data_IF_110037889265
#
_entry.id   IF_110037889265
#
_cell.length_a   1.000
_cell.length_b   1.000
_cell.length_c   1.000
_cell.angle_alpha   90.00
_cell.angle_beta   90.00
_cell.angle_gamma   90.00
#
_symmetry.space_group_name_H-M   'P 1'
#
loop_
_entity.id
_entity.type
_entity.pdbx_description
1 polymer ?
#
# COMPACT_ATOMS: atom_id res chain seq x y z
N UNK A 1 29.97 5.10 -9.57
CA UNK A 1 29.84 5.75 -8.25
C UNK A 1 31.22 5.08 -6.89
N UNK A 2 31.35 4.27 -7.61
CA UNK A 2 32.24 3.77 -6.49
C UNK A 2 33.80 4.85 -6.03
N UNK A 3 34.25 5.19 -7.21
CA UNK A 3 35.30 6.56 -7.65
C UNK A 3 34.85 7.78 -7.29
N UNK A 4 33.46 8.13 -7.05
CA UNK A 4 33.46 9.10 -6.83
C UNK A 4 32.77 9.45 -5.21
N UNK A 5 32.18 8.10 -4.81
CA UNK A 5 32.04 7.92 -3.13
C UNK A 5 33.61 8.17 -2.66
N UNK A 6 34.75 7.97 -2.94
CA UNK A 6 35.69 8.17 -2.32
C UNK A 6 36.07 9.68 -2.46
N UNK A 7 35.66 10.44 -3.13
CA UNK A 7 36.14 11.85 -3.18
C UNK A 7 35.30 12.80 -2.16
N UNK A 8 34.42 12.14 -1.62
CA UNK A 8 33.37 13.47 -0.88
C UNK A 8 34.03 13.91 -0.14
N UNK A 9 33.64 15.28 0.09
CA UNK A 9 34.09 16.12 1.49
C UNK A 9 33.33 15.59 2.57
N UNK A 10 33.44 16.18 3.25
CA UNK A 10 32.99 15.61 5.25
C UNK A 10 31.72 15.91 5.16
N UNK A 11 30.64 16.98 4.19
CA UNK A 11 29.50 17.41 3.87
C UNK A 11 28.68 16.64 3.30
N UNK A 12 29.38 16.22 2.11
CA UNK A 12 28.97 15.54 0.85
C UNK A 12 28.96 13.50 1.19
N UNK A 13 29.67 13.65 2.32
CA UNK A 13 29.78 12.33 3.26
C UNK A 13 28.12 12.12 3.94
N UNK A 14 28.21 13.18 5.08
CA UNK A 14 27.03 13.22 6.07
C UNK A 14 25.98 13.32 5.33
N UNK A 15 25.20 14.17 4.09
CA UNK A 15 24.37 14.75 3.57
C UNK A 15 23.83 12.81 2.76
N UNK A 16 25.30 12.15 2.21
CA UNK A 16 24.76 11.06 1.60
C UNK A 16 23.98 9.63 2.73
N UNK A 17 24.91 9.98 3.91
CA UNK A 17 24.58 9.03 5.25
C UNK A 17 23.32 9.37 5.37
N UNK A 18 23.03 10.58 5.68
CA UNK A 18 21.69 11.36 5.61
C UNK A 18 20.50 10.46 5.32
N UNK A 19 20.82 10.71 3.52
CA UNK A 19 20.20 10.12 2.62
C UNK A 19 19.71 8.98 2.92
N UNK A 20 20.62 7.81 2.83
CA UNK A 20 20.57 6.40 3.08
C UNK A 20 19.69 5.76 4.48
N UNK A 21 19.58 6.56 5.46
CA UNK A 21 19.57 6.86 6.67
C UNK A 21 17.53 7.00 6.66
N UNK A 22 17.18 7.70 6.10
CA UNK A 22 15.99 8.48 6.19
C UNK A 22 15.11 7.44 5.38
N UNK A 23 16.11 7.13 3.91
CA UNK A 23 15.01 6.17 3.39
C UNK A 23 15.03 4.39 4.07
N UNK A 24 16.22 4.01 3.97
CA UNK A 24 16.54 2.93 4.70
C UNK A 24 15.72 2.41 6.15
N UNK A 25 16.18 3.26 7.19
CA UNK A 25 15.48 3.13 8.53
C UNK A 25 14.17 2.92 8.75
N UNK A 26 12.93 3.60 7.48
CA UNK A 26 11.28 3.66 7.53
C UNK A 26 11.36 2.22 7.25
N UNK A 27 11.79 1.52 6.57
CA UNK A 27 11.58 0.48 6.15
C UNK A 27 12.06 -1.28 7.06
N UNK A 28 13.33 -0.66 7.64
CA UNK A 28 14.10 -1.67 8.68
C UNK A 28 13.02 -1.83 9.83
N UNK A 29 12.32 -0.17 10.22
CA UNK A 29 11.43 -0.17 11.20
C UNK A 29 10.01 -0.62 10.54
N UNK A 30 9.42 -0.81 9.75
CA UNK A 30 8.17 -1.66 9.26
C UNK A 30 8.39 -3.36 9.15
N UNK A 31 9.55 -3.51 9.26
CA UNK A 31 10.17 -4.52 9.06
C UNK A 31 10.06 -5.39 11.03
N UNK A 32 10.51 -4.68 11.67
CA UNK A 32 11.13 -5.02 13.15
C UNK A 32 9.48 -4.32 13.68
N UNK A 33 9.08 -3.87 13.59
CA UNK A 33 7.85 -3.38 14.45
C UNK A 33 6.22 -3.79 13.69
N UNK A 34 6.44 -4.35 12.30
CA UNK A 34 5.30 -4.85 11.95
C UNK A 34 4.64 -3.94 11.05
N UNK A 35 4.87 -2.74 11.08
CA UNK A 35 3.86 -1.71 10.38
C UNK A 35 3.86 -1.45 9.13
N UNK A 36 2.89 -0.89 8.53
CA UNK A 36 2.72 -0.72 7.41
C UNK A 36 4.35 -0.10 6.58
N UNK A 37 4.34 -1.57 5.51
CA UNK A 37 5.26 -1.08 4.39
C UNK A 37 5.35 0.17 3.34
N UNK A 38 3.83 -0.06 2.76
CA UNK A 38 3.42 0.96 1.95
C UNK A 38 3.75 2.42 2.75
N UNK A 39 3.46 2.97 4.09
CA UNK A 39 3.59 4.22 4.61
C UNK A 39 4.84 4.43 4.32
N UNK A 40 5.70 3.31 5.12
CA UNK A 40 7.48 3.49 5.26
C UNK A 40 7.81 3.97 3.80
N UNK A 41 8.04 3.20 3.19
CA UNK A 41 8.01 3.80 1.80
C UNK A 41 7.34 5.43 1.62
N UNK A 42 6.35 5.71 1.65
CA UNK A 42 6.09 7.28 1.19
C UNK A 42 6.41 7.66 2.39
N UNK A 43 7.03 7.88 3.76
CA UNK A 43 7.73 8.48 4.47
C UNK A 43 9.15 8.87 4.02
N UNK A 44 10.04 7.17 3.82
CA UNK A 44 11.26 7.58 3.27
C UNK A 44 11.63 8.12 1.71
N UNK A 45 10.52 7.64 1.09
CA UNK A 45 10.85 8.76 -0.37
C UNK A 45 10.27 10.21 0.00
N UNK A 46 9.31 10.86 0.77
CA UNK A 46 9.55 11.63 1.35
C UNK A 46 10.55 12.71 1.91
N UNK A 47 11.29 12.14 2.87
CA UNK A 47 12.28 12.27 3.48
C UNK A 47 13.64 12.54 2.77
N UNK A 48 13.86 11.12 1.68
CA UNK A 48 14.74 10.88 0.75
C UNK A 48 14.66 12.42 -0.30
N UNK A 49 13.99 12.84 -0.74
CA UNK A 49 13.36 14.15 -1.36
C UNK A 49 13.96 14.90 -0.70
N UNK A 50 13.35 15.50 0.19
CA UNK A 50 13.83 16.49 1.28
C UNK A 50 15.98 16.74 1.23
N UNK A 51 16.48 15.54 1.71
CA UNK A 51 17.91 15.46 1.38
C UNK A 51 18.16 15.78 -0.14
N UNK A 52 17.88 15.22 -0.96
CA UNK A 52 18.08 15.73 -2.32
C UNK A 52 17.90 17.23 -2.89
N UNK A 53 17.14 17.79 -2.13
CA UNK A 53 16.64 19.01 -2.50
C UNK A 53 17.88 19.58 -1.62
N UNK A 54 17.92 19.36 -0.23
CA UNK A 54 19.11 20.22 0.51
C UNK A 54 20.54 20.03 -0.11
N UNK A 55 20.69 19.06 -0.44
CA UNK A 55 22.25 18.89 -1.55
C UNK A 55 22.05 19.55 -2.50
N UNK A 56 21.21 19.62 -3.47
CA UNK A 56 20.89 20.42 -4.31
C UNK A 56 21.57 22.28 -4.36
N UNK A 57 20.76 22.66 -3.01
CA UNK A 57 20.90 24.13 -2.20
C UNK A 57 22.20 24.24 -1.65
N UNK A 58 23.07 22.55 -1.51
CA UNK A 58 24.69 23.16 -1.07
C UNK A 58 25.02 22.98 -2.56
N UNK A 59 25.03 22.20 -3.37
CA UNK A 59 25.70 22.38 -4.33
C UNK A 59 25.86 24.02 -4.84
N UNK A 60 24.67 24.43 -5.12
CA UNK A 60 24.40 25.82 -5.80
C UNK A 60 25.29 26.67 -4.56
N UNK A 61 25.51 26.52 -3.39
CA UNK A 61 26.18 27.31 -2.22
C UNK A 61 27.53 26.58 -2.38
N UNK A 62 28.19 26.36 -2.51
CA UNK A 62 29.17 25.76 -3.38
C UNK A 62 29.72 24.85 -1.93
N UNK A 63 29.29 24.22 -1.12
CA UNK A 63 29.38 23.25 0.20
C UNK A 63 29.92 21.87 -0.35
N UNK A 64 29.01 21.88 -1.66
CA UNK A 64 29.24 19.97 -2.14
C UNK A 64 29.56 20.75 -4.13
N UNK A 65 30.39 19.61 -3.73
CA UNK A 65 31.23 19.73 -5.28
C UNK A 65 30.40 18.69 -6.61
N UNK A 66 30.46 17.82 -5.53
CA UNK A 66 30.03 16.56 -6.71
C UNK A 66 28.30 16.35 -6.83
N UNK A 67 27.66 16.28 -8.47
CA UNK A 67 26.60 16.34 -8.15
C UNK A 67 25.96 14.58 -8.23
N UNK A 68 25.91 14.09 -7.10
CA UNK A 68 25.95 12.36 -6.90
C UNK A 68 24.85 11.70 -7.54
N UNK A 69 23.57 12.72 -7.51
CA UNK A 69 22.32 12.08 -8.02
C UNK A 69 22.40 11.47 -9.67
N UNK A 70 23.01 12.00 -10.84
CA UNK A 70 23.09 11.10 -11.96
C UNK A 70 23.61 9.68 -11.98
N UNK A 71 24.66 9.67 -10.90
CA UNK A 71 25.20 8.24 -11.13
C UNK A 71 23.62 7.16 -10.50
N UNK A 72 23.05 7.72 -10.00
CA UNK A 72 22.12 6.89 -9.27
C UNK A 72 20.93 6.74 -10.21
N UNK A 73 20.73 7.77 -11.40
CA UNK A 73 19.28 7.34 -12.26
C UNK A 73 20.14 6.65 -13.47
N UNK A 74 18.86 6.15 -13.87
CA UNK A 74 18.82 5.09 -14.54
C UNK A 74 18.94 5.25 -16.71
N UNK A 75 20.18 5.22 -16.31
CA UNK A 75 20.31 5.34 -18.10
C UNK A 75 20.43 3.95 -18.97
N UNK A 76 19.44 4.21 -19.66
CA UNK A 76 19.55 2.60 -20.66
C UNK A 76 21.58 2.38 -21.20
N UNK A 77 21.87 3.40 -21.59
CA UNK A 77 23.47 3.50 -22.40
C UNK A 77 24.50 3.18 -21.20
N UNK A 78 24.40 3.23 -19.95
CA UNK A 78 25.27 2.56 -19.15
C UNK A 78 24.58 1.32 -18.53
N UNK A 79 23.28 1.14 -18.52
CA UNK A 79 22.97 -0.27 -17.67
C UNK A 79 22.81 -1.15 -18.91
N UNK A 80 23.57 -0.88 -20.13
CA UNK A 80 23.84 -1.82 -20.50
C UNK A 80 25.47 -2.76 -20.00
N UNK A 81 26.40 -1.74 -19.46
CA UNK A 81 27.41 -2.35 -18.54
C UNK A 81 26.39 -3.03 -17.05
N UNK A 82 27.37 -4.25 -16.65
CA UNK A 82 27.26 -4.62 -15.07
C UNK A 82 27.40 -2.99 -13.90
N UNK A 83 28.06 -2.53 -14.48
CA UNK A 83 28.55 -1.62 -12.87
C UNK A 83 27.10 -0.80 -13.37
N UNK A 84 25.94 -0.06 -14.11
CA UNK A 84 24.88 0.62 -14.17
C UNK A 84 23.38 -0.38 -13.79
N UNK A 85 23.74 -1.78 -13.54
CA UNK A 85 22.45 -2.10 -12.84
C UNK A 85 21.65 -2.06 -11.54
N UNK A 86 22.76 -1.37 -10.92
CA UNK A 86 22.21 -0.63 -9.59
C UNK A 86 21.37 0.16 -9.87
N UNK A 87 21.13 0.65 -10.57
CA UNK A 87 20.09 2.37 -11.43
C UNK A 87 18.80 1.61 -11.67
N UNK A 88 18.37 0.19 -11.90
CA UNK A 88 16.98 -0.51 -11.88
C UNK A 88 16.18 -0.22 -10.44
N UNK A 89 17.43 -0.09 -9.41
CA UNK A 89 16.74 -0.03 -8.65
C UNK A 89 17.24 1.64 -7.17
N UNK A 90 17.79 2.04 -7.73
CA UNK A 90 18.32 3.07 -6.92
C UNK A 90 17.61 4.36 -7.56
N UNK A 91 17.24 4.53 -8.88
CA UNK A 91 16.22 5.58 -9.89
C UNK A 91 14.85 5.13 -8.72
N UNK A 92 14.22 4.15 -8.17
CA UNK A 92 13.34 4.07 -7.79
C UNK A 92 12.83 5.05 -6.35
N UNK A 93 14.60 5.63 -5.87
CA UNK A 93 14.17 6.48 -4.67
C UNK A 93 14.42 7.93 -4.96
N UNK A 94 14.93 8.26 -6.28
CA UNK A 94 15.14 9.55 -6.70
C UNK A 94 14.20 10.66 -7.35
N UNK A 95 13.71 11.56 -7.29
CA UNK A 95 12.68 12.21 -7.98
C UNK A 95 13.13 13.64 -8.50
N UNK A 96 12.56 14.31 -9.20
CA UNK A 96 12.86 15.58 -9.88
C UNK A 96 13.30 16.64 -8.80
N UNK A 97 14.19 17.56 -8.25
CA UNK A 97 14.11 18.37 -7.67
C UNK A 97 13.35 19.96 -7.97
N UNK A 98 13.31 19.76 -9.10
CA UNK A 98 12.90 21.33 -9.62
C UNK A 98 11.02 20.70 -9.93
N UNK A 99 10.69 20.09 -9.59
CA UNK A 99 8.92 18.81 -9.83
C UNK A 99 9.06 18.29 -8.86
N UNK A 100 8.53 19.04 -7.64
CA UNK A 100 7.68 18.55 -6.37
C UNK A 100 6.33 17.88 -6.92
N UNK A 101 5.79 18.05 -7.94
CA UNK A 101 4.45 17.23 -8.11
C UNK A 101 4.91 15.72 -8.19
N UNK A 102 5.82 15.77 -9.17
CA UNK A 102 6.80 14.05 -9.33
C UNK A 102 6.89 13.29 -8.24
N UNK A 103 7.38 13.96 -6.90
CA UNK A 103 7.32 13.30 -5.48
C UNK A 103 5.95 13.09 -5.33
N UNK A 104 5.50 14.21 -5.06
CA UNK A 104 4.00 14.00 -4.44
C UNK A 104 2.93 12.74 -4.94
N UNK A 105 2.56 13.06 -6.67
CA UNK A 105 2.43 12.17 -7.58
C UNK A 105 2.52 10.93 -7.03
N UNK A 106 3.65 10.10 -6.59
CA UNK A 106 4.08 8.95 -6.23
C UNK A 106 3.35 8.27 -5.16
N UNK A 107 4.21 9.26 -3.60
CA UNK A 107 4.32 8.91 -2.52
C UNK A 107 2.39 8.79 -2.26
N UNK A 108 1.34 10.08 -3.16
CA UNK A 108 0.04 9.83 -3.05
C UNK A 108 -0.35 8.66 -3.34
N UNK A 109 -0.18 8.07 -4.91
CA UNK A 109 -0.22 6.61 -4.90
C UNK A 109 0.00 5.21 -4.24
N UNK A 110 1.26 5.66 -3.62
CA UNK A 110 1.96 4.26 -2.88
C UNK A 110 0.96 4.69 -1.43
N UNK A 111 0.21 5.63 -0.96
CA UNK A 111 -0.25 5.68 0.04
C UNK A 111 -1.81 5.83 0.04
N UNK A 112 -2.16 5.88 -0.99
CA UNK A 112 -3.64 5.83 -1.19
C UNK A 112 -4.29 4.45 -1.56
N UNK A 113 -3.04 3.80 -2.84
CA UNK A 113 -3.16 2.47 -3.57
C UNK A 113 -2.46 1.36 -2.73
N UNK A 114 -1.37 2.30 -2.34
CA UNK A 114 -0.25 0.75 -1.53
C UNK A 114 -0.89 0.40 -0.16
N UNK A 115 -1.51 1.18 0.82
CA UNK A 115 -2.12 0.86 2.01
C UNK A 115 -3.04 -0.02 2.31
N UNK A 116 -4.21 0.03 1.18
CA UNK A 116 -5.07 -1.08 0.84
C UNK A 116 -4.34 -2.20 0.36
N UNK A 117 -3.79 -2.53 -0.47
CA UNK A 117 -3.33 -3.47 -1.02
C UNK A 117 -2.02 -4.16 -0.50
N UNK A 118 -1.82 -3.33 0.43
CA UNK A 118 -1.06 -4.54 1.65
C UNK A 118 -1.59 -5.03 2.45
N UNK A 119 -2.90 -4.54 3.00
CA UNK A 119 -3.55 -4.99 3.86
C UNK A 119 -4.59 -6.02 3.34
N UNK A 120 -4.70 -6.40 1.81
CA UNK A 120 -5.09 -7.51 0.92
C UNK A 120 -3.66 -9.04 1.19
N UNK A 121 -2.24 -8.00 0.91
CA UNK A 121 -1.39 -9.52 0.49
C UNK A 121 -0.74 -9.46 1.67
N UNK A 122 -0.33 -8.49 2.91
CA UNK A 122 0.45 -8.87 3.98
C UNK A 122 2.00 -7.91 3.67
N UNK A 123 2.38 -7.79 4.24
CA UNK A 123 3.64 -6.30 4.05
C UNK A 123 4.80 -7.19 3.05
N UNK A 124 5.41 -8.56 3.23
CA UNK A 124 6.38 -9.14 2.46
C UNK A 124 5.97 -8.97 1.14
N UNK A 125 4.26 -10.06 1.08
CA UNK A 125 3.86 -9.49 -0.53
C UNK A 125 3.90 -8.73 -0.99
N UNK A 126 3.18 -7.75 -0.20
CA UNK A 126 3.12 -6.12 -0.63
C UNK A 126 4.75 -5.53 -0.63
N UNK A 127 5.88 -5.61 0.15
CA UNK A 127 7.01 -5.63 -0.15
C UNK A 127 7.43 -6.03 -2.16
N UNK A 128 7.43 -7.36 -1.97
CA UNK A 128 7.49 -8.29 -3.86
C UNK A 128 7.07 -6.94 -4.56
N UNK A 129 6.04 -7.26 -4.41
CA UNK A 129 5.05 -6.55 -5.55
C UNK A 129 5.38 -5.07 -5.60
N UNK A 130 5.75 -4.42 -4.85
CA UNK A 130 6.54 -2.54 -4.91
C UNK A 130 7.48 -3.10 -5.74
N UNK A 131 8.60 -3.59 -5.86
CA UNK A 131 10.14 -4.14 -6.31
C UNK A 131 9.57 -4.89 -7.47
N UNK A 132 8.83 -5.72 -7.67
CA UNK A 132 8.23 -6.47 -9.13
C UNK A 132 8.05 -5.30 -9.85
N UNK A 133 6.29 -3.88 -9.76
CA UNK A 133 6.40 -2.77 -10.44
C UNK A 133 7.99 -2.16 -10.45
N UNK A 134 8.53 -1.97 -9.93
CA UNK A 134 9.84 -0.99 -9.93
C UNK A 134 10.86 -1.12 -10.68
N UNK A 135 11.03 -2.99 -10.85
CA UNK A 135 12.12 -3.17 -11.73
C UNK A 135 11.40 -3.45 -12.87
N UNK A 136 10.20 -4.16 -12.79
CA UNK A 136 9.35 -3.97 -14.19
C UNK A 136 9.44 -2.32 -15.22
N UNK A 137 9.11 -1.83 -14.81
CA UNK A 137 9.06 -0.08 -14.64
C UNK A 137 10.70 0.38 -15.81
N UNK A 138 11.48 -0.13 -14.88
CA UNK A 138 13.52 0.17 -15.15
C UNK A 138 14.10 -0.65 -16.44
N UNK A 139 13.08 -1.83 -16.59
CA UNK A 139 13.24 -2.93 -17.69
C UNK A 139 12.50 -2.72 -18.61
N UNK A 140 11.18 -2.23 -18.63
CA UNK A 140 10.52 -1.73 -19.82
C UNK A 140 11.43 -0.42 -20.38
N UNK A 141 11.62 0.59 -19.28
CA UNK A 141 12.61 1.86 -19.72
C UNK A 141 13.67 1.11 -20.40
N UNK A 142 14.53 0.51 -20.41
CA UNK A 142 15.81 -0.12 -20.55
C UNK A 142 15.61 -0.58 -22.19
N UNK A 143 15.05 -1.61 -22.74
CA UNK A 143 14.55 -1.63 -23.69
C UNK A 143 13.78 -1.35 -24.90
N UNK A 144 12.96 -0.33 -24.23
CA UNK A 144 12.36 0.63 -25.51
C UNK A 144 12.79 2.32 -25.37
N UNK A 145 14.73 2.38 -24.67
CA UNK A 145 15.28 3.71 -25.06
C UNK A 145 16.87 3.25 -24.59
N UNK A 146 16.97 1.80 -25.24
CA UNK A 146 18.00 1.02 -25.05
C UNK A 146 19.51 2.11 -25.93
N UNK A 147 19.45 2.97 -26.81
CA UNK A 147 20.35 3.94 -27.56
C UNK A 147 20.30 5.20 -26.57
N UNK A 148 19.57 4.92 -25.84
CA UNK A 148 18.95 6.87 -25.20
C UNK A 148 19.96 6.95 -23.92
N UNK A 149 20.59 7.89 -23.29
CA UNK A 149 21.13 8.51 -22.93
C UNK A 149 19.93 9.25 -21.41
N UNK A 150 19.28 9.68 -22.13
CA UNK A 150 18.00 9.99 -21.47
C UNK A 150 18.09 9.09 -20.04
N UNK A 151 17.75 9.75 -18.82
CA UNK A 151 17.45 9.41 -17.58
C UNK A 151 16.24 9.01 -17.55
N UNK A 152 15.97 7.87 -16.59
CA UNK A 152 14.43 7.44 -16.19
C UNK A 152 14.22 7.77 -14.67
N UNK A 153 13.86 8.33 -13.43
CA UNK A 153 14.21 8.65 -11.99
C UNK A 153 12.33 8.73 -11.57
N UNK A 154 12.22 8.45 -10.24
CA UNK A 154 10.88 8.14 -9.57
C UNK A 154 10.49 6.33 -9.59
N UNK A 155 9.49 6.42 -8.24
CA UNK A 155 8.81 5.67 -7.67
C UNK A 155 7.91 5.25 -8.64
N UNK A 156 7.17 5.90 -9.49
CA UNK A 156 6.30 5.71 -10.10
C UNK A 156 6.10 4.45 -11.34
N UNK A 157 7.21 3.70 -11.62
CA UNK A 157 7.01 2.47 -11.90
C UNK A 157 6.50 1.28 -11.01
N UNK A 158 7.01 1.37 -9.75
CA UNK A 158 6.22 1.08 -8.72
C UNK A 158 4.77 1.36 -8.66
N UNK A 159 4.50 2.35 -8.70
CA UNK A 159 3.62 2.57 -8.07
C UNK A 159 2.07 2.43 -9.04
N UNK A 160 2.59 2.65 -10.14
CA UNK A 160 1.40 1.82 -11.44
C UNK A 160 1.62 0.20 -11.24
N UNK A 161 2.68 -0.44 -11.01
CA UNK A 161 2.75 -1.65 -10.66
C UNK A 161 2.05 -1.84 -9.70
N UNK A 162 1.44 -1.19 -8.65
CA UNK A 162 0.25 -1.21 -7.35
C UNK A 162 -0.93 -1.15 -8.19
N UNK A 163 -1.52 -0.37 -9.01
CA UNK A 163 -2.42 -0.48 -9.48
C UNK A 163 -2.73 -1.57 -10.44
N UNK A 164 -1.53 -2.21 -11.20
CA UNK A 164 -1.73 -3.31 -11.72
C UNK A 164 -1.57 -4.52 -11.14
N UNK A 165 -0.75 -4.96 -10.02
CA UNK A 165 -1.35 -5.63 -8.73
C UNK A 165 -2.78 -5.52 -8.63
N UNK A 166 -3.28 -4.59 -7.98
CA UNK A 166 -4.99 -4.46 -7.59
C UNK A 166 -5.57 -4.74 -8.59
N UNK A 167 -5.37 -4.20 -9.82
CA UNK A 167 -6.70 -4.37 -10.69
C UNK A 167 -6.65 -6.24 -10.66
N UNK A 168 -5.58 -6.84 -10.70
CA UNK A 168 -4.92 -8.09 -10.86
C UNK A 168 -5.87 -9.37 -10.03
N UNK A 169 -6.24 -8.24 -8.32
CA UNK A 169 -6.33 -9.33 -7.92
C UNK A 169 -7.92 -8.59 -6.90
N UNK A 170 -7.88 -7.78 -6.68
CA UNK A 170 -9.64 -6.83 -6.09
C UNK A 170 -9.84 -5.61 -6.90
N UNK A 171 -10.32 -6.37 -7.97
CA UNK A 171 -10.87 -5.00 -8.84
C UNK A 171 -12.37 -4.06 -8.44
N UNK A 172 -12.99 -4.78 -7.83
CA UNK A 172 -13.95 -4.30 -7.04
C UNK A 172 -13.87 -3.38 -5.69
N UNK A 173 -12.28 -3.58 -5.47
CA UNK A 173 -12.18 -2.83 -3.87
C UNK A 173 -12.59 -1.24 -4.16
N UNK A 174 -13.45 -0.85 -3.34
CA UNK A 174 -13.12 0.40 -3.37
C UNK A 174 -12.18 1.28 -1.93
N UNK A 175 -11.49 2.37 -3.31
CA UNK A 175 -10.41 3.16 -1.99
C UNK A 175 -10.76 4.51 -2.12
N UNK A 176 -10.61 5.48 -0.81
CA UNK A 176 -10.80 6.90 -1.48
C UNK A 176 -9.43 7.19 -2.21
N UNK A 177 -9.64 7.88 -3.41
CA UNK A 177 -8.84 8.69 -4.61
C UNK A 177 -9.43 10.14 -4.74
N UNK A 178 -8.31 10.80 -5.15
CA UNK A 178 -8.87 12.16 -5.94
C UNK A 178 -9.05 12.06 -7.09
N UNK A 179 -9.55 11.74 -7.87
CA UNK A 179 -9.62 11.80 -9.23
C UNK A 179 -10.57 12.60 -9.61
N UNK A 180 -11.50 13.45 -9.16
CA UNK A 180 -12.37 14.06 -9.30
C UNK A 180 -12.85 15.07 -7.94
N UNK A 181 -13.14 14.10 -7.20
CA UNK A 181 -13.78 15.03 -5.98
C UNK A 181 -12.64 13.31 -4.94
N UNK A 182 -12.55 13.66 -3.52
CA UNK A 182 -11.79 12.79 -2.82
C UNK A 182 -13.63 12.18 -2.33
N UNK A 183 -13.50 11.00 -2.76
CA UNK A 183 -13.80 9.66 -2.94
C UNK A 183 -13.93 8.18 -2.43
N UNK A 184 -14.49 7.41 -2.63
CA UNK A 184 -13.94 5.85 -3.11
C UNK A 184 -14.59 5.62 -4.21
N UNK A 185 -13.75 5.26 -4.71
CA UNK A 185 -13.56 4.60 -5.98
C UNK A 185 -12.78 3.50 -6.24
N UNK A 186 -13.63 2.38 -7.23
CA UNK A 186 -13.68 1.01 -7.66
C UNK A 186 -12.29 1.28 -8.14
N UNK A 187 -11.40 0.45 -7.84
CA UNK A 187 -10.05 -0.03 -8.31
C UNK A 187 -9.79 -0.14 -9.64
N UNK A 188 -11.24 -0.73 -10.15
CA UNK A 188 -11.08 -0.88 -11.60
C UNK A 188 -11.14 0.21 -12.70
N UNK A 189 -11.73 1.05 -11.99
CA UNK A 189 -11.81 2.00 -12.86
C UNK A 189 -10.48 3.09 -12.80
N UNK A 190 -9.94 3.45 -11.81
CA UNK A 190 -8.64 4.24 -11.25
C UNK A 190 -7.71 3.36 -12.17
N UNK A 191 -7.48 1.98 -11.88
CA UNK A 191 -6.49 1.11 -12.67
C UNK A 191 -6.59 1.45 -14.29
N UNK A 192 -7.45 1.52 -14.88
CA UNK A 192 -8.04 1.52 -16.18
C UNK A 192 -7.83 2.78 -17.07
N UNK A 193 -8.22 3.95 -16.05
CA UNK A 193 -8.41 5.17 -16.37
C UNK A 193 -6.47 5.31 -16.40
N UNK A 194 -5.94 5.66 -15.20
CA UNK A 194 -4.50 5.43 -15.28
C UNK A 194 -3.30 4.62 -16.61
N UNK A 195 -3.88 3.50 -16.39
CA UNK A 195 -3.60 2.66 -17.29
C UNK A 195 -3.85 3.23 -19.06
N UNK A 196 -4.59 3.18 -19.53
CA UNK A 196 -5.22 4.00 -20.07
C UNK A 196 -4.69 5.17 -20.69
N UNK A 197 -4.65 6.12 -19.57
CA UNK A 197 -4.03 7.23 -20.12
C UNK A 197 -2.47 7.38 -20.35
N UNK A 198 -1.70 6.05 -19.62
CA UNK A 198 -0.33 5.84 -19.93
C UNK A 198 -0.34 5.90 -21.34
N UNK A 199 -1.35 4.06 -21.80
CA UNK A 199 -0.62 3.96 -23.32
C UNK A 199 -1.21 5.44 -24.26
N UNK A 200 -2.31 6.32 -24.42
CA UNK A 200 -2.22 7.24 -25.06
C UNK A 200 -0.99 8.09 -25.14
N UNK A 201 -0.90 8.53 -24.08
CA UNK A 201 0.94 9.04 -23.92
C UNK A 201 2.00 8.41 -24.41
N UNK A 202 1.84 7.26 -24.39
CA UNK A 202 3.41 6.57 -24.72
C UNK A 202 2.99 6.36 -26.57
N UNK A 203 1.98 6.10 -26.85
CA UNK A 203 1.82 6.24 -28.20
C UNK A 203 1.97 7.76 -28.96
N UNK A 204 1.50 8.93 -28.05
CA UNK A 204 2.11 10.22 -28.41
C UNK A 204 3.33 10.56 -28.35
N UNK A 205 4.31 9.72 -27.79
CA UNK A 205 5.68 9.97 -27.47
C UNK A 205 6.56 9.00 -28.24
N UNK A 206 5.81 7.97 -28.73
CA UNK A 206 6.75 6.88 -29.42
C UNK A 206 5.87 6.59 -31.14
N UNK A 207 4.57 6.82 -30.98
CA UNK A 207 4.01 6.71 -32.41
C UNK A 207 3.98 7.78 -33.11
N UNK A 208 3.95 9.12 -32.22
CA UNK A 208 3.94 10.75 -32.88
C UNK A 208 5.38 11.50 -32.87
N UNK A 209 6.27 10.89 -32.24
CA UNK A 209 7.51 11.10 -32.26
C UNK A 209 7.60 12.50 -31.01
N UNK A 210 6.36 12.88 -30.74
CA UNK A 210 6.20 13.64 -29.63
C UNK A 210 6.80 13.85 -28.30
N UNK A 211 8.16 15.08 -28.13
CA UNK A 211 8.51 14.59 -26.68
C UNK A 211 8.02 14.82 -25.53
N UNK A 212 8.70 13.84 -24.75
CA UNK A 212 7.81 13.90 -23.54
C UNK A 212 9.21 13.42 -22.48
N UNK A 213 8.85 14.57 -20.95
CA UNK A 213 9.98 14.46 -20.00
C UNK A 213 9.51 13.25 -18.98
N UNK A 214 8.35 12.21 -19.08
CA UNK A 214 7.34 11.01 -18.74
C UNK A 214 7.87 9.60 -19.11
N UNK A 215 8.31 9.00 -18.50
CA UNK A 215 8.56 7.73 -18.13
C UNK A 215 7.71 6.82 -18.89
N UNK A 216 6.79 7.19 -19.65
CA UNK A 216 5.45 5.90 -19.82
C UNK A 216 5.84 4.94 -20.14
N UNK A 217 7.07 4.22 -20.54
CA UNK A 217 7.07 2.99 -20.93
C UNK A 217 7.56 2.21 -19.75
N UNK A 218 7.74 3.16 -18.87
CA UNK A 218 8.67 2.87 -17.34
C UNK A 218 7.44 2.56 -16.70
N UNK A 219 5.92 3.20 -16.64
CA UNK A 219 4.96 3.11 -15.94
C UNK A 219 3.70 1.68 -16.47
N UNK A 220 4.15 1.61 -18.00
CA UNK A 220 3.74 0.62 -18.59
C UNK A 220 3.84 -0.83 -17.90
N UNK A 221 5.10 -0.65 -17.91
CA UNK A 221 5.98 -2.14 -17.63
C UNK A 221 5.90 -2.55 -16.44
N UNK A 222 6.06 -1.59 -15.50
CA UNK A 222 5.58 -1.59 -14.02
C UNK A 222 3.90 -1.98 -13.65
N UNK A 223 3.12 -1.45 -14.49
CA UNK A 223 1.78 -2.26 -14.28
C UNK A 223 1.57 -3.38 -14.99
N UNK A 224 2.15 -3.78 -16.24
CA UNK A 224 1.84 -5.14 -16.93
C UNK A 224 2.73 -6.28 -16.13
N UNK A 225 3.72 -5.51 -15.88
CA UNK A 225 4.91 -7.07 -14.45
C UNK A 225 4.34 -7.75 -13.45
N UNK A 226 3.61 -6.61 -12.67
CA UNK A 226 2.96 -6.24 -11.46
C UNK A 226 1.33 -7.03 -11.56
N UNK A 227 1.07 -7.37 -12.79
CA UNK A 227 -0.49 -7.83 -12.99
C UNK A 227 -0.32 -8.98 -13.37
N UNK A 228 0.79 -9.54 -14.44
CA UNK A 228 0.64 -10.97 -14.73
C UNK A 228 1.27 -11.79 -13.37
N UNK A 229 2.10 -11.00 -12.45
CA UNK A 229 3.09 -11.93 -11.66
C UNK A 229 2.06 -12.00 -10.37
N UNK A 230 1.12 -11.16 -9.79
CA UNK A 230 0.19 -11.45 -8.95
C UNK A 230 -0.38 -12.30 -8.54
N UNK A 231 -0.91 -13.43 -9.20
CA UNK A 231 -0.96 -14.61 -8.93
C UNK A 231 -0.13 -15.77 -8.87
N UNK A 232 0.85 -15.11 -8.53
CA UNK A 232 1.85 -16.11 -8.07
C UNK A 232 2.47 -15.64 -7.09
N UNK A 233 2.95 -13.99 -6.89
CA UNK A 233 3.00 -13.48 -5.33
C UNK A 233 1.71 -13.73 -4.40
N UNK A 234 0.67 -13.33 -4.74
CA UNK A 234 -0.31 -13.59 -3.55
C UNK A 234 -0.92 -14.94 -2.89
N UNK A 235 -0.15 -16.09 -3.70
CA UNK A 235 -0.93 -17.42 -3.03
C UNK A 235 -0.57 -17.48 -2.43
N UNK A 236 -1.62 -18.36 -1.07
CA UNK A 236 -1.48 -18.29 0.29
C UNK A 236 -1.40 -17.18 0.67
N UNK A 237 -1.93 -16.14 0.87
CA UNK A 237 -1.73 -14.58 1.29
C UNK A 237 -2.56 -14.11 2.33
N UNK A 238 -2.20 -13.39 3.28
CA UNK A 238 -3.75 -13.17 4.29
C UNK A 238 -4.98 -12.37 4.18
N UNK A 239 -5.49 -12.72 5.09
CA UNK A 239 -6.81 -12.38 5.01
C UNK A 239 -7.27 -10.70 4.20
N UNK A 240 -8.28 -11.36 3.07
CA UNK A 240 -8.69 -9.93 2.34
C UNK A 240 -9.31 -8.93 3.03
N UNK A 241 -9.08 -7.54 2.49
CA UNK A 241 -10.63 -6.72 3.37
C UNK A 241 -11.49 -6.76 3.17
N UNK A 242 -12.78 -7.06 3.45
CA UNK A 242 -14.38 -7.31 3.27
C UNK A 242 -14.36 -8.65 3.26
N UNK A 243 -15.60 -9.10 2.30
CA UNK A 243 -15.87 -10.40 2.67
C UNK A 243 -16.46 -10.77 1.42
N UNK A 244 -16.10 -10.26 0.21
CA UNK A 244 -16.55 -10.71 -1.06
C UNK A 244 -15.94 -11.22 -1.59
N UNK A 245 -14.39 -11.12 -1.78
CA UNK A 245 -13.58 -11.68 -2.93
C UNK A 245 -12.41 -12.78 -2.07
N UNK A 246 -12.63 -14.23 -2.80
CA UNK A 246 -11.63 -14.69 -2.69
C UNK A 246 -10.59 -15.04 -3.46
N UNK A 247 -10.39 -13.16 -4.14
CA UNK A 247 -8.96 -13.16 -4.79
C UNK A 247 -7.95 -14.52 -4.94
N UNK A 248 -6.82 -14.21 -5.54
CA UNK A 248 -5.63 -14.94 -6.20
C UNK A 248 -4.81 -15.01 -4.82
N UNK A 249 -4.70 -14.54 -3.28
CA UNK A 249 -4.32 -15.23 -2.29
C UNK A 249 -5.42 -16.11 -1.12
N UNK A 250 -6.36 -16.82 -2.28
CA UNK A 250 -7.07 -17.31 -1.29
C UNK A 250 -6.60 -18.76 -0.90
N UNK A 251 -5.85 -19.25 -0.57
CA UNK A 251 -5.64 -20.55 0.00
C UNK A 251 -7.51 -21.34 0.54
N UNK A 252 -7.72 -22.75 0.91
CA UNK A 252 -9.04 -23.07 1.04
C UNK A 252 -9.03 -22.65 2.68
N UNK A 253 -7.63 -22.44 3.57
CA UNK A 253 -7.88 -21.96 4.69
C UNK A 253 -9.05 -20.23 4.37
N UNK A 254 -8.31 -19.42 3.84
CA UNK A 254 -8.72 -18.10 3.67
C UNK A 254 -10.52 -18.10 3.03
N UNK A 255 -10.40 -19.20 2.00
CA UNK A 255 -11.87 -19.11 1.83
C UNK A 255 -13.31 -19.75 2.79
N UNK A 256 -12.40 -20.93 3.95
CA UNK A 256 -13.22 -21.33 4.64
C UNK A 256 -13.26 -19.89 6.12
N UNK A 257 -12.30 -19.49 6.14
CA UNK A 257 -12.63 -18.00 7.24
C UNK A 257 -13.99 -17.53 6.89
N UNK A 258 -13.40 -17.10 5.05
CA UNK A 258 -14.26 -16.18 4.91
C UNK A 258 -15.77 -16.71 4.51
N UNK A 259 -16.08 -17.44 4.62
CA UNK A 259 -17.02 -18.52 4.57
C UNK A 259 -18.39 -18.37 6.00
N UNK A 260 -16.87 -18.70 7.13
CA UNK A 260 -17.59 -18.77 8.34
C UNK A 260 -17.81 -16.92 8.78
N UNK A 261 -17.10 -16.15 8.54
CA UNK A 261 -17.37 -14.55 8.30
C UNK A 261 -18.71 -14.62 8.20
N UNK A 262 -18.98 -14.51 6.92
CA UNK A 262 -19.90 -14.24 5.89
C UNK A 262 -21.39 -15.13 6.58
N UNK A 263 -21.23 -16.62 7.48
CA UNK A 263 -22.39 -17.23 7.56
C UNK A 263 -22.86 -15.80 9.13
N UNK A 264 -21.84 -16.07 9.72
CA UNK A 264 -22.01 -15.28 10.95
C UNK A 264 -22.74 -13.99 10.91
N UNK A 265 -22.31 -13.35 9.74
CA UNK A 265 -22.80 -11.89 9.10
C UNK A 265 -24.29 -11.99 8.80
N UNK A 266 -24.51 -13.32 8.52
CA UNK A 266 -25.80 -13.37 7.84
C UNK A 266 -26.75 -13.96 9.42
N UNK A 267 -26.26 -14.60 9.84
CA UNK A 267 -26.89 -15.14 11.19
C UNK A 267 -27.28 -13.69 12.21
N UNK A 268 -26.31 -12.96 12.29
CA UNK A 268 -26.42 -11.66 13.12
C UNK A 268 -27.18 -10.81 12.25
N UNK A 269 -27.55 -10.88 11.19
CA UNK A 269 -29.11 -10.39 10.41
C UNK A 269 -30.37 -10.62 10.65
N UNK A 270 -30.27 -12.08 11.28
CA UNK A 270 -31.66 -12.13 11.50
C UNK A 270 -31.16 -13.14 12.80
N UNK A 271 -30.30 -12.76 13.73
CA UNK A 271 -30.23 -13.08 15.27
C UNK A 271 -31.17 -11.81 16.08
N UNK A 272 -31.69 -12.49 16.97
CA UNK A 272 -32.17 -11.52 18.50
C UNK A 272 -31.23 -10.93 18.45
N UNK A 273 -31.10 -9.70 19.58
CA UNK A 273 -30.22 -9.03 20.27
C UNK A 273 -29.46 -10.02 21.23
N UNK A 274 -28.04 -9.51 21.40
CA UNK A 274 -27.46 -10.95 22.42
C UNK A 274 -28.04 -10.53 23.92
N UNK A 275 -28.78 -9.55 24.29
CA UNK A 275 -29.41 -10.03 25.39
C UNK A 275 -30.91 -10.82 25.30
N UNK A 276 -31.80 -10.35 24.36
CA UNK A 276 -32.75 -11.05 24.28
C UNK A 276 -32.42 -12.24 23.68
N UNK A 277 -31.45 -12.43 23.16
CA UNK A 277 -31.11 -14.47 22.15
C UNK A 277 -30.62 -15.08 23.88
N UNK A 278 -30.44 -14.50 25.06
CA UNK A 278 -30.08 -15.14 26.32
C UNK A 278 -31.21 -15.26 27.25
N UNK A 279 -31.83 -14.70 27.42
CA UNK A 279 -33.96 -14.62 28.37
C UNK A 279 -33.45 -13.23 28.96
N UNK A 280 -32.62 -12.15 28.35
CA UNK A 280 -32.36 -11.14 29.16
C UNK A 280 -32.95 -9.87 28.81
N UNK A 281 -33.48 -8.99 29.69
CA UNK A 281 -34.30 -7.70 28.94
C UNK A 281 -32.89 -7.07 28.27
N UNK A 282 -32.72 -6.50 26.98
CA UNK A 282 -32.61 -5.47 26.33
C UNK A 282 -32.00 -4.08 27.03
N UNK A 283 -30.97 -3.51 27.94
CA UNK A 283 -30.54 -3.06 28.32
C UNK A 283 -30.98 -1.39 27.23
N UNK A 284 -31.38 -0.48 28.12
CA UNK A 284 -32.16 1.14 27.28
C UNK A 284 -31.33 1.68 26.92
N UNK A 285 -29.66 1.82 27.56
CA UNK A 285 -28.58 2.56 26.74
C UNK A 285 -28.05 1.87 26.12
N UNK A 286 -28.23 0.96 25.63
CA UNK A 286 -26.97 0.02 24.37
C UNK A 286 -28.48 -0.24 23.19
N UNK A 287 -29.72 0.09 23.06
CA UNK A 287 -29.97 -0.14 22.76
C UNK A 287 -30.11 0.13 21.00
N UNK A 288 -29.72 1.75 21.00
CA UNK A 288 -29.45 1.98 19.67
C UNK A 288 -27.97 1.46 19.23
N UNK A 289 -27.41 0.81 19.87
CA UNK A 289 -25.84 0.75 19.43
C UNK A 289 -26.01 -0.83 18.78
N UNK A 290 -27.05 -1.56 19.78
CA UNK A 290 -26.94 -2.76 19.09
C UNK A 290 -28.09 -2.60 17.98
N UNK A 291 -29.13 -1.89 17.56
CA UNK A 291 -29.32 -1.82 16.58
C UNK A 291 -28.59 -1.22 15.36
N UNK A 292 -27.47 -0.57 15.37
CA UNK A 292 -26.20 0.09 14.82
C UNK A 292 -25.46 -0.91 14.14
N UNK A 293 -25.60 -1.95 14.94
CA UNK A 293 -24.02 -3.22 15.24
C UNK A 293 -24.95 -4.18 14.27
N UNK A 294 -26.01 -4.34 14.34
CA UNK A 294 -27.22 -5.26 12.99
C UNK A 294 -27.42 -4.52 11.48
N UNK A 295 -27.71 -3.26 11.89
CA UNK A 295 -27.49 -2.59 10.74
C UNK A 295 -26.26 -2.68 9.70
N UNK A 296 -24.72 -2.51 10.38
CA UNK A 296 -23.78 -2.17 9.90
C UNK A 296 -23.16 -3.93 9.86
N UNK A 297 -23.81 -4.79 10.29
CA UNK A 297 -24.13 -6.09 10.47
C UNK A 297 -22.36 -6.58 9.07
N UNK A 298 -22.47 -6.40 7.62
CA UNK A 298 -21.69 -6.30 7.00
C UNK A 298 -20.60 -5.62 6.36
N UNK A 299 -19.85 -4.39 7.72
CA UNK A 299 -18.68 -3.92 7.74
C UNK A 299 -18.29 -4.26 9.13
N UNK A 300 -17.04 -5.40 8.50
CA UNK A 300 -16.57 -5.74 9.52
C UNK A 300 -15.84 -4.70 10.46
N UNK A 301 -15.21 -4.17 10.30
CA UNK A 301 -14.41 -2.97 11.16
C UNK A 301 -15.33 -2.15 11.87
N UNK A 302 -16.32 -1.14 11.27
CA UNK A 302 -17.80 -1.22 11.75
C UNK A 302 -18.38 -1.56 12.96
N UNK A 303 -18.71 -3.37 12.52
CA UNK A 303 -19.10 -3.90 13.42
C UNK A 303 -18.09 -3.95 14.56
N UNK A 304 -16.64 -4.59 14.54
CA UNK A 304 -16.31 -4.44 16.03
C UNK A 304 -16.47 -3.59 16.47
N UNK A 305 -16.20 -1.95 16.36
CA UNK A 305 -16.38 -0.84 16.92
C UNK A 305 -17.22 -0.74 17.56
N UNK A 306 -18.55 -1.32 16.98
CA UNK A 306 -20.27 -1.37 17.48
C UNK A 306 -20.20 -1.87 18.93
N UNK A 307 -19.32 -3.82 18.61
CA UNK A 307 -19.43 -4.33 19.45
C UNK A 307 -18.60 -4.01 20.79
N UNK A 308 -17.29 -3.11 20.62
CA UNK A 308 -16.75 -2.54 21.90
C UNK A 308 -17.12 -1.60 22.38
N UNK A 309 -17.85 -0.45 22.05
CA UNK A 309 -18.90 0.54 22.30
C UNK A 309 -19.98 -0.41 23.04
N UNK A 310 -20.44 -1.26 22.47
CA UNK A 310 -21.44 -2.20 23.76
C UNK A 310 -20.87 -2.53 24.89
N UNK A 311 -19.73 -3.13 24.68
CA UNK A 311 -19.04 -3.50 25.49
C UNK A 311 -18.92 -2.57 26.98
N UNK A 312 -17.83 -1.69 26.56
CA UNK A 312 -17.97 -0.34 27.56
C UNK A 312 -19.68 0.03 27.77
N UNK A 313 -20.65 0.02 27.23
CA UNK A 313 -21.53 0.93 27.85
C UNK A 313 -22.45 -0.50 28.57
N UNK A 314 -22.36 -1.66 28.90
CA UNK A 314 -22.87 -2.35 29.32
C UNK A 314 -22.28 -3.70 30.09
N UNK A 315 -23.01 -3.98 31.19
CA UNK A 315 -22.10 -5.51 31.86
C UNK A 315 -22.92 -6.83 32.19
N UNK A 316 -22.21 -7.57 32.15
CA UNK A 316 -22.83 -8.83 32.41
C UNK A 316 -24.20 -9.01 33.13
N UNK A 317 -25.16 -9.35 32.76
CA UNK A 317 -26.50 -9.29 33.15
C UNK A 317 -26.54 -10.20 34.14
N UNK A 318 -25.68 -11.62 34.25
CA UNK A 318 -25.85 -12.29 35.41
C UNK A 318 -25.19 -12.26 36.25
N UNK A 319 -23.43 -11.23 36.24
CA UNK A 319 -22.73 -10.86 37.55
C UNK A 319 -22.46 -9.79 37.18
N UNK A 320 -22.99 -8.46 36.80
CA UNK A 320 -22.44 -7.57 36.54
C UNK A 320 -21.03 -6.77 36.16
N UNK A 321 -19.88 -7.93 36.09
CA UNK A 321 -18.68 -7.71 35.54
C UNK A 321 -18.93 -6.81 34.27
N UNK A 322 -17.66 -6.03 33.58
CA UNK A 322 -17.86 -5.52 32.45
C UNK A 322 -17.50 -6.80 31.64
N UNK A 323 -18.11 -6.45 30.34
CA UNK A 323 -18.15 -7.07 29.00
C UNK A 323 -16.94 -6.72 28.29
N UNK A 324 -16.28 -7.78 27.23
CA UNK A 324 -14.91 -7.24 26.52
C UNK A 324 -15.37 -7.90 25.30
N UNK A 325 -14.59 -7.52 24.30
CA UNK A 325 -14.78 -8.21 22.99
C UNK A 325 -13.28 -9.11 23.15
N UNK A 326 -13.73 -10.24 22.71
CA UNK A 326 -12.65 -11.46 21.83
C UNK A 326 -12.19 -11.77 21.05
N UNK A 327 -11.22 -11.91 19.89
CA UNK A 327 -11.45 -12.35 18.92
C UNK A 327 -11.35 -13.89 18.50
N UNK A 328 -12.32 -14.57 18.19
CA UNK A 328 -12.54 -16.19 17.85
C UNK A 328 -12.04 -16.41 16.44
N UNK A 329 -11.70 -18.05 16.29
CA UNK A 329 -11.79 -18.35 14.75
C UNK A 329 -12.83 -17.68 13.65
N UNK A 330 -14.41 -17.75 14.23
CA UNK A 330 -15.31 -17.83 13.68
C UNK A 330 -15.64 -16.09 13.91
N UNK A 331 -14.61 -15.04 14.31
CA UNK A 331 -14.63 -13.99 14.91
C UNK A 331 -15.17 -13.36 15.31
N UNK A 332 -15.12 -11.96 15.86
CA UNK A 332 -15.43 -11.37 17.38
C UNK A 332 -16.69 -11.41 18.03
N UNK A 333 -16.61 -11.73 19.30
CA UNK A 333 -17.45 -12.38 20.35
C UNK A 333 -17.40 -11.01 21.48
N UNK A 334 -19.03 -10.79 21.76
CA UNK A 334 -18.61 -9.82 23.21
C UNK A 334 -18.83 -10.78 24.38
N UNK A 335 -17.80 -10.80 25.18
CA UNK A 335 -18.29 -11.61 26.30
C UNK A 335 -17.87 -10.93 27.68
N UNK A 336 -18.44 -11.96 28.80
CA UNK A 336 -18.33 -11.68 30.14
C UNK A 336 -17.13 -11.83 30.35
N UNK A 337 -16.36 -10.92 31.09
CA UNK A 337 -14.63 -10.70 31.51
C UNK A 337 -14.42 -11.73 32.63
N UNK A 338 -15.41 -11.78 33.16
CA UNK A 338 -14.94 -12.75 34.66
C UNK A 338 -15.52 -14.26 34.46
N UNK A 339 -16.84 -14.37 33.63
CA UNK A 339 -17.57 -15.95 33.39
C UNK A 339 -18.00 -16.05 31.94
N UNK A 340 -16.91 -16.74 31.34
CA UNK A 340 -17.22 -16.42 29.95
C UNK A 340 -18.46 -17.31 29.35
N UNK A 341 -19.49 -18.31 30.13
CA UNK A 341 -20.13 -19.09 29.97
C UNK A 341 -21.20 -17.94 30.58
N UNK A 342 -21.17 -17.11 31.31
CA UNK A 342 -22.52 -16.00 31.67
C UNK A 342 -22.81 -15.50 30.25
N UNK A 343 -21.97 -14.83 29.83
CA UNK A 343 -22.63 -14.35 28.15
C UNK A 343 -21.62 -13.92 27.42
N UNK A 344 -21.95 -14.72 26.01
CA UNK A 344 -21.10 -14.47 24.93
C UNK A 344 -22.46 -14.52 23.59
N UNK A 345 -22.28 -13.95 23.07
CA UNK A 345 -22.55 -13.19 21.75
C UNK A 345 -21.63 -12.69 20.62
N UNK A 346 -21.93 -13.23 19.24
CA UNK A 346 -22.26 -14.21 18.62
C UNK A 346 -21.88 -15.54 18.79
#
# INVERSE_FOLDING_TARGET
MAAQLMQFNGVETALFVVWLIVILWPLYYSFRHKTSFALSMTVGLLLGYLVQVIWSLFYNLGFVDVWLWEDLWMRPTEAKEPSGWITFISAGFLHSQFDATHVLGNIMVIALVGIPLEQRLGRNRFFAVYFIGLIGGSIAWFLFNIESSRPALGASGAAFGLFGAYLAGWPKDEIPFPLILIRKWPVFYLALIYFGLEVVRAYSTYGLERPSDVGHMAHLGGFVLAYATLPLVAKGGPVPLGVEDGGPSSSSEVINRLRSIKKQMKDLKSAEDPWTAQDYELPKNVRESVKSLMDSSDEPETRQAWMEHIADLANCPQCSSPLGVIERSDGPHIQCSSHPEHFNWP
#
